data_IF_149894374416
#
_entry.id   IF_149894374416
#
_cell.length_a   1.000
_cell.length_b   1.000
_cell.length_c   1.000
_cell.angle_alpha   90.00
_cell.angle_beta   90.00
_cell.angle_gamma   90.00
#
_symmetry.space_group_name_H-M   'P 1'
#
loop_
_entity.id
_entity.type
_entity.pdbx_description
1 polymer ?
#
# COMPACT_ATOMS: atom_id res chain seq x y z
N UNK A 1 8.14 4.87 0.67
CA UNK A 1 9.05 4.18 -0.37
C UNK A 1 8.94 4.54 -1.88
N UNK A 2 9.99 4.69 -2.32
CA UNK A 2 10.41 5.18 -3.70
C UNK A 2 10.75 4.05 -5.06
N UNK A 3 9.56 3.85 -6.06
CA UNK A 3 9.94 2.84 -7.01
C UNK A 3 11.25 3.50 -8.08
N UNK A 4 11.47 4.45 -8.19
CA UNK A 4 12.48 5.02 -8.87
C UNK A 4 13.56 4.61 -8.07
N UNK A 5 14.13 4.28 -6.77
CA UNK A 5 15.43 3.58 -6.20
C UNK A 5 15.20 2.29 -6.53
N UNK A 6 14.39 1.75 -7.06
CA UNK A 6 14.38 -0.28 -7.25
C UNK A 6 13.96 -0.52 -8.58
N UNK A 7 14.83 0.04 -10.17
CA UNK A 7 14.52 -0.72 -11.21
C UNK A 7 13.67 -2.27 -11.44
N UNK A 8 12.64 -2.52 -12.10
CA UNK A 8 11.97 -3.54 -12.37
C UNK A 8 10.96 -3.37 -13.97
N UNK A 9 11.87 -4.06 -14.54
CA UNK A 9 11.52 -4.45 -15.75
C UNK A 9 11.10 -5.93 -15.94
N UNK A 10 9.57 -5.34 -16.21
CA UNK A 10 8.69 -7.17 -16.22
C UNK A 10 7.74 -7.17 -18.12
N UNK A 11 8.55 -7.56 -18.33
CA UNK A 11 7.73 -7.72 -19.76
C UNK A 11 7.59 -9.23 -19.44
N UNK A 12 7.07 -9.76 -20.97
CA UNK A 12 6.11 -10.91 -20.92
C UNK A 12 7.00 -12.16 -20.80
N UNK A 13 8.28 -12.17 -21.22
CA UNK A 13 8.96 -13.53 -21.14
C UNK A 13 9.93 -13.06 -19.89
N UNK A 14 9.89 -12.00 -19.40
CA UNK A 14 10.65 -12.08 -17.44
C UNK A 14 9.72 -12.46 -16.63
N UNK A 15 7.66 -12.08 -17.05
CA UNK A 15 7.39 -12.96 -15.78
C UNK A 15 6.63 -14.00 -16.07
N UNK A 16 7.11 -14.54 -17.48
CA UNK A 16 6.99 -16.47 -17.37
C UNK A 16 8.14 -17.16 -16.71
N UNK A 17 9.59 -16.03 -16.87
CA UNK A 17 10.48 -16.66 -16.32
C UNK A 17 10.08 -16.70 -15.09
N UNK A 18 9.82 -15.38 -13.86
CA UNK A 18 9.21 -15.20 -12.76
C UNK A 18 8.78 -16.45 -12.43
N UNK A 19 7.43 -16.32 -12.98
CA UNK A 19 6.42 -17.79 -12.35
C UNK A 19 7.60 -19.01 -12.73
N UNK A 20 8.12 -19.36 -13.70
CA UNK A 20 8.95 -20.79 -12.89
C UNK A 20 9.63 -20.71 -12.45
N UNK A 21 10.35 -19.19 -11.51
CA UNK A 21 11.25 -19.72 -10.53
C UNK A 21 10.17 -19.73 -9.31
N UNK A 22 8.61 -18.85 -8.99
CA UNK A 22 7.86 -18.89 -7.75
C UNK A 22 7.20 -20.04 -7.68
N UNK A 23 7.18 -20.96 -9.03
CA UNK A 23 6.11 -22.26 -8.97
C UNK A 23 6.59 -23.38 -7.98
N UNK A 24 7.89 -23.49 -7.40
CA UNK A 24 8.62 -24.35 -6.88
C UNK A 24 8.52 -23.57 -4.91
N UNK A 25 8.31 -22.96 -5.56
CA UNK A 25 7.99 -21.94 -3.79
C UNK A 25 6.78 -21.81 -3.39
N UNK A 26 5.69 -22.49 -4.40
CA UNK A 26 4.67 -22.52 -3.80
C UNK A 26 4.09 -23.58 -2.85
N UNK A 27 3.32 -23.55 -1.87
CA UNK A 27 3.09 -24.24 -0.96
C UNK A 27 2.32 -25.44 -1.60
N UNK A 28 2.20 -26.56 -1.01
CA UNK A 28 1.48 -28.59 -1.36
C UNK A 28 0.62 -27.86 -1.10
N UNK A 29 -0.81 -28.49 -1.98
CA UNK A 29 -2.05 -28.53 -1.68
C UNK A 29 -2.32 -29.30 -0.65
N UNK A 30 -1.12 -30.04 0.45
CA UNK A 30 -1.36 -30.81 1.48
C UNK A 30 -1.30 -29.58 2.65
N UNK A 31 -1.06 -28.32 2.74
CA UNK A 31 -0.87 -27.85 3.46
C UNK A 31 -2.70 -27.48 4.12
N UNK A 32 -2.28 -27.12 5.44
CA UNK A 32 -3.53 -26.88 6.04
C UNK A 32 -4.01 -25.52 5.76
N UNK A 33 -5.35 -24.87 5.43
CA UNK A 33 -6.20 -24.05 4.63
C UNK A 33 -5.20 -22.95 5.44
N UNK A 34 -5.36 -23.03 7.16
CA UNK A 34 -5.22 -22.33 8.24
C UNK A 34 -3.39 -21.43 8.24
N UNK A 35 -2.78 -22.82 7.37
CA UNK A 35 -1.48 -22.56 7.24
C UNK A 35 -1.12 -21.78 5.98
N UNK A 36 -1.76 -21.77 4.76
CA UNK A 36 -1.44 -21.32 3.58
C UNK A 36 -0.96 -20.34 3.71
N UNK A 37 -1.81 -19.33 4.43
CA UNK A 37 -1.16 -17.90 4.31
C UNK A 37 0.32 -17.71 4.65
N UNK A 38 0.69 -18.10 5.64
CA UNK A 38 2.65 -18.36 6.43
C UNK A 38 3.20 -19.15 5.01
N UNK A 39 2.74 -19.89 4.53
CA UNK A 39 3.47 -20.71 3.91
C UNK A 39 3.98 -19.52 2.57
N UNK A 40 2.94 -18.37 2.09
CA UNK A 40 3.77 -17.50 1.10
C UNK A 40 4.45 -16.54 1.70
N UNK A 41 5.15 -16.62 2.51
CA UNK A 41 6.20 -15.84 3.06
C UNK A 41 7.27 -16.40 2.33
N UNK A 42 7.74 -17.60 1.84
CA UNK A 42 8.60 -18.39 1.26
C UNK A 42 8.56 -17.56 0.08
N UNK A 43 7.52 -17.01 -0.91
CA UNK A 43 7.31 -16.18 -2.07
C UNK A 43 7.55 -14.17 -2.05
N UNK A 44 7.37 -14.14 -0.18
CA UNK A 44 7.46 -12.70 -0.13
C UNK A 44 9.03 -12.43 0.04
N UNK A 45 9.94 -13.57 0.72
CA UNK A 45 11.15 -13.12 0.98
C UNK A 45 12.18 -13.51 -0.58
N UNK A 46 11.49 -14.09 -0.97
CA UNK A 46 12.55 -14.52 -2.38
C UNK A 46 11.91 -13.52 -3.40
N UNK A 47 10.62 -12.81 -3.30
CA UNK A 47 10.75 -11.43 -3.88
C UNK A 47 11.24 -10.50 -3.29
N UNK A 48 11.16 -10.20 -2.78
CA UNK A 48 11.94 -8.99 -1.43
C UNK A 48 13.11 -9.21 -1.45
N UNK A 49 14.09 -10.23 -1.85
CA UNK A 49 14.99 -10.35 -2.10
C UNK A 49 16.05 -10.06 -3.28
N UNK A 50 15.08 -10.37 -4.26
CA UNK A 50 15.10 -10.04 -5.68
C UNK A 50 15.09 -8.66 -6.28
N UNK A 51 13.53 -8.24 -5.33
CA UNK A 51 13.57 -7.08 -5.75
C UNK A 51 13.81 -5.88 -5.01
N UNK A 52 13.67 -5.60 -3.67
CA UNK A 52 13.87 -5.43 -3.13
C UNK A 52 12.42 -5.36 -1.92
N UNK A 53 12.70 -4.64 -0.92
CA UNK A 53 11.58 -4.52 0.40
C UNK A 53 10.40 -3.54 -0.13
N UNK A 54 10.15 -3.31 -1.53
CA UNK A 54 8.78 -2.83 -2.06
C UNK A 54 8.07 -3.77 -2.32
N UNK A 55 8.32 -5.42 -2.64
CA UNK A 55 7.89 -6.31 -3.15
C UNK A 55 6.72 -7.17 -1.87
N UNK A 56 6.94 -6.61 -0.83
CA UNK A 56 6.49 -7.08 0.21
C UNK A 56 4.84 -7.17 0.32
N UNK A 57 4.39 -6.15 -0.31
CA UNK A 57 2.98 -5.80 -0.52
C UNK A 57 2.25 -6.38 -1.56
N UNK A 58 2.68 -7.42 -2.46
CA UNK A 58 2.17 -8.04 -3.76
C UNK A 58 1.03 -9.02 -3.90
N UNK A 59 1.03 -9.39 -2.10
CA UNK A 59 -0.13 -10.08 -2.00
C UNK A 59 -1.70 -9.31 -1.00
N UNK A 60 -1.11 -8.13 -0.89
CA UNK A 60 -2.08 -7.11 -0.22
C UNK A 60 -3.53 -6.77 -0.79
N UNK A 61 -4.51 -7.78 -0.90
CA UNK A 61 -5.55 -7.58 -1.47
C UNK A 61 -6.68 -6.60 -0.99
N UNK A 62 -7.63 -6.65 -1.81
CA UNK A 62 -8.97 -5.77 -1.78
C UNK A 62 -9.66 -6.45 -0.69
N UNK A 63 -10.39 -6.28 0.19
CA UNK A 63 -11.60 -6.70 1.26
C UNK A 63 -10.24 -7.56 2.15
N UNK A 64 -11.31 -8.42 2.28
CA UNK A 64 -10.64 -9.23 3.52
C UNK A 64 -9.81 -10.32 3.64
N UNK A 65 -9.00 -9.92 2.45
CA UNK A 65 -8.01 -10.83 2.14
C UNK A 65 -6.71 -11.24 3.04
N UNK A 66 -5.66 -12.09 2.66
CA UNK A 66 -4.45 -12.21 3.77
C UNK A 66 -4.13 -11.25 4.51
N UNK A 67 -3.81 -9.53 4.22
CA UNK A 67 -3.51 -8.59 4.89
C UNK A 67 -4.42 -7.48 5.26
N UNK A 68 -5.75 -7.85 4.54
CA UNK A 68 -7.28 -7.20 4.93
C UNK A 68 -6.68 -5.50 3.79
N UNK A 69 -7.73 -4.92 3.42
CA UNK A 69 -7.92 -3.55 2.83
C UNK A 69 -7.12 -3.18 1.98
N UNK A 70 -6.15 -4.25 1.44
CA UNK A 70 -5.24 -3.96 0.41
C UNK A 70 -5.86 -2.99 -1.16
N UNK A 71 -4.89 -3.46 -2.07
CA UNK A 71 -5.08 -2.61 -3.40
C UNK A 71 -4.83 -3.78 -4.87
N UNK A 72 -4.51 -4.77 -4.41
CA UNK A 72 -4.00 -6.01 -5.22
C UNK A 72 -5.35 -6.24 -5.33
N UNK A 73 -6.10 -6.31 -6.84
CA UNK A 73 -7.15 -7.38 -7.10
C UNK A 73 -7.26 -8.38 -7.59
N UNK A 74 -6.16 -8.82 -8.33
CA UNK A 74 -6.10 -10.43 -8.96
C UNK A 74 -5.59 -11.48 -7.69
N UNK A 75 -5.10 -11.03 -6.72
CA UNK A 75 -5.32 -11.75 -5.54
C UNK A 75 -6.11 -11.91 -4.92
N UNK A 76 -6.87 -12.45 -4.07
CA UNK A 76 -8.13 -12.28 -3.36
C UNK A 76 -7.44 -13.35 -1.83
N UNK A 77 -7.62 -14.08 -1.36
CA UNK A 77 -6.62 -14.77 -0.14
C UNK A 77 -6.08 -15.85 -0.48
N UNK A 78 -4.94 -16.39 0.13
CA UNK A 78 -4.08 -17.50 0.19
C UNK A 78 -5.11 -19.08 -0.15
N UNK A 79 -6.15 -19.07 0.10
CA UNK A 79 -7.28 -20.15 0.66
C UNK A 79 -7.86 -20.57 -0.55
N UNK A 80 -8.26 -19.51 -1.33
CA UNK A 80 -8.76 -19.23 -2.66
C UNK A 80 -7.69 -19.15 -3.81
N UNK A 81 -6.77 -18.46 -3.77
CA UNK A 81 -6.54 -18.06 -4.86
C UNK A 81 -4.84 -19.28 -5.12
N UNK A 82 -4.59 -19.91 -4.07
CA UNK A 82 -3.50 -20.80 -4.02
C UNK A 82 -4.39 -22.29 -4.53
N UNK A 83 -3.90 -22.71 -5.74
CA UNK A 83 -4.81 -24.08 -6.24
C UNK A 83 -3.53 -25.12 -6.93
N UNK A 84 -3.12 -25.04 -7.91
CA UNK A 84 -1.76 -25.67 -8.65
C UNK A 84 -0.94 -24.48 -9.38
N UNK A 85 0.49 -24.89 -8.92
CA UNK A 85 1.70 -24.03 -9.24
C UNK A 85 1.30 -23.53 -10.69
N UNK A 86 0.94 -24.24 -11.96
CA UNK A 86 0.98 -23.69 -13.09
C UNK A 86 -0.01 -22.83 -13.18
N UNK A 87 -1.37 -22.38 -12.41
CA UNK A 87 -2.01 -21.45 -12.11
C UNK A 87 -2.39 -20.15 -10.99
N UNK A 88 -1.12 -20.65 -10.09
CA UNK A 88 -0.83 -19.64 -8.92
C UNK A 88 0.41 -19.10 -9.02
N UNK A 89 1.23 -19.59 -9.66
CA UNK A 89 2.65 -18.54 -10.12
C UNK A 89 2.32 -17.61 -11.02
N UNK A 90 1.36 -17.76 -12.51
CA UNK A 90 1.53 -16.70 -12.89
C UNK A 90 0.36 -15.05 -12.12
N UNK A 91 -0.57 -16.20 -11.63
CA UNK A 91 -0.91 -15.28 -10.64
C UNK A 91 -0.68 -14.20 -9.35
N UNK A 92 0.47 -14.79 -8.76
CA UNK A 92 1.97 -13.92 -8.12
C UNK A 92 2.47 -12.71 -8.95
N UNK A 93 2.55 -13.36 -9.96
CA UNK A 93 3.37 -12.09 -11.00
C UNK A 93 2.52 -10.97 -11.33
N UNK A 94 1.23 -11.27 -11.86
CA UNK A 94 0.43 -10.09 -11.80
C UNK A 94 -0.10 -9.24 -10.57
N UNK A 95 -0.15 -9.91 -9.26
CA UNK A 95 -0.17 -9.73 -8.24
C UNK A 95 1.18 -8.18 -7.67
N UNK A 96 2.08 -8.81 -8.21
CA UNK A 96 3.28 -8.04 -7.67
C UNK A 96 3.63 -6.43 -8.78
N UNK A 97 3.22 -7.45 -9.76
CA UNK A 97 2.83 -6.52 -11.09
C UNK A 97 1.65 -5.05 -10.52
N UNK A 98 0.56 -5.40 -10.29
CA UNK A 98 -0.52 -4.64 -9.99
C UNK A 98 0.37 -3.76 -8.86
N UNK A 99 0.76 -4.54 -7.70
CA UNK A 99 0.94 -3.87 -6.62
C UNK A 99 2.33 -2.92 -6.90
N UNK A 100 3.12 -3.10 -8.00
CA UNK A 100 3.95 -2.51 -8.40
C UNK A 100 3.40 -0.95 -9.28
N UNK A 101 2.65 -1.18 -10.30
CA UNK A 101 1.87 0.23 -10.18
C UNK A 101 1.55 0.95 -9.46
N UNK A 102 0.91 0.85 -8.15
CA UNK A 102 -0.01 1.38 -7.28
C UNK A 102 1.38 2.14 -6.66
N UNK A 103 2.31 1.41 -6.21
CA UNK A 103 3.61 2.87 -5.87
C UNK A 103 3.91 3.14 -6.70
N UNK A 104 3.99 3.28 -7.87
CA UNK A 104 4.60 4.43 -9.12
C UNK A 104 3.22 5.16 -9.35
N UNK A 105 2.42 4.86 -9.20
CA UNK A 105 1.11 5.89 -9.08
C UNK A 105 1.08 6.84 -7.67
N UNK A 106 1.52 6.59 -6.76
CA UNK A 106 1.72 6.76 -5.48
C UNK A 106 2.95 8.17 -5.34
N UNK A 107 3.93 7.11 -6.24
CA UNK A 107 5.30 8.44 -6.13
C UNK A 107 4.68 9.59 -7.06
N UNK A 108 4.29 9.81 -8.51
CA UNK A 108 4.34 10.68 -9.18
C UNK A 108 3.01 11.35 -8.40
N UNK A 109 1.54 10.97 -7.66
CA UNK A 109 0.98 11.72 -6.95
C UNK A 109 1.93 12.26 -5.74
N UNK A 110 2.51 11.93 -4.93
CA UNK A 110 3.39 12.42 -4.09
C UNK A 110 3.77 13.83 -4.46
N UNK A 111 4.70 13.59 -5.50
CA UNK A 111 5.42 14.73 -5.95
C UNK A 111 4.63 15.66 -6.93
N UNK A 112 3.21 15.50 -7.08
CA UNK A 112 2.87 16.57 -7.59
C UNK A 112 1.67 17.29 -6.26
N UNK A 113 1.82 16.37 -5.02
CA UNK A 113 1.21 17.46 -3.69
C UNK A 113 2.15 17.94 -2.81
N UNK A 114 3.43 17.35 -2.93
CA UNK A 114 4.11 17.44 -2.15
C UNK A 114 4.06 19.52 -1.76
N UNK A 115 4.60 20.15 -0.54
CA UNK A 115 4.52 21.42 -0.83
C UNK A 115 6.11 22.05 -1.67
N UNK A 116 6.10 23.19 -1.79
CA UNK A 116 6.98 24.07 -2.56
C UNK A 116 8.68 23.34 -1.94
N UNK A 117 9.59 23.32 -3.10
CA UNK A 117 10.53 23.08 -2.75
C UNK A 117 11.54 24.30 -1.47
N UNK A 118 12.33 23.16 -0.96
CA UNK A 118 13.13 24.39 0.15
C UNK A 118 12.01 25.35 1.33
N UNK A 119 10.86 24.78 1.37
CA UNK A 119 10.42 25.50 2.42
C UNK A 119 10.11 24.83 3.65
N UNK A 120 10.90 25.12 4.96
CA UNK A 120 10.56 24.17 6.27
C UNK A 120 9.37 24.35 6.41
N UNK A 121 8.97 22.64 6.79
CA UNK A 121 7.69 21.64 6.94
C UNK A 121 6.95 22.74 7.80
N UNK A 122 7.19 23.42 8.90
CA UNK A 122 6.52 23.99 10.13
C UNK A 122 5.76 25.62 9.60
N UNK A 123 6.44 25.99 8.47
CA UNK A 123 6.55 27.14 7.48
C UNK A 123 5.37 27.19 6.49
N UNK A 124 5.05 25.79 5.99
CA UNK A 124 4.34 25.57 5.23
C UNK A 124 2.92 25.42 5.12
N UNK A 125 2.12 26.68 4.19
CA UNK A 125 0.82 26.91 4.37
C UNK A 125 0.10 25.33 4.77
N UNK A 126 -0.90 25.67 5.56
CA UNK A 126 -1.73 23.72 6.32
C UNK A 126 -2.82 23.91 4.60
N UNK A 127 -2.94 24.08 4.05
CA UNK A 127 -3.88 24.00 3.32
C UNK A 127 -3.35 22.97 2.23
N UNK A 128 -1.79 22.88 2.29
CA UNK A 128 -1.05 22.02 1.36
C UNK A 128 -1.25 20.72 1.98
N UNK A 129 -0.83 20.12 3.28
CA UNK A 129 -1.63 19.09 3.80
C UNK A 129 -2.90 18.90 3.90
N UNK A 130 -3.75 19.70 3.86
CA UNK A 130 -4.92 19.63 3.32
C UNK A 130 -5.23 18.65 2.82
N UNK A 131 -4.98 19.53 1.21
CA UNK A 131 -4.99 19.06 -0.20
C UNK A 131 -4.87 18.07 -0.37
N UNK A 132 -3.24 17.50 0.37
CA UNK A 132 -2.65 15.83 0.13
C UNK A 132 -3.24 15.52 1.09
N UNK A 133 -4.12 15.24 1.91
CA UNK A 133 -4.47 14.43 2.82
C UNK A 133 -5.90 14.15 2.06
N UNK A 134 -6.80 14.99 1.85
CA UNK A 134 -8.22 14.88 1.04
C UNK A 134 -7.30 14.32 0.09
N UNK A 135 -6.90 14.43 -0.69
CA UNK A 135 -6.35 13.50 -2.04
C UNK A 135 -6.11 12.05 -1.83
N UNK A 136 -5.85 11.77 -1.10
CA UNK A 136 -4.43 10.26 -0.89
C UNK A 136 -5.68 9.69 -0.15
N UNK A 137 -6.46 10.12 0.02
CA UNK A 137 -7.45 9.68 1.53
C UNK A 137 -8.64 8.91 -0.19
N UNK A 138 -8.90 10.26 -0.83
CA UNK A 138 -9.48 9.56 -1.73
C UNK A 138 -9.52 8.65 -2.67
N UNK A 139 -8.07 8.87 -3.13
CA UNK A 139 -7.37 7.62 -3.88
C UNK A 139 -7.42 6.16 -3.28
N UNK A 140 -7.09 6.26 -2.26
CA UNK A 140 -6.81 4.80 -1.40
C UNK A 140 -8.34 4.62 -1.45
N UNK A 141 -9.24 5.09 -1.18
CA UNK A 141 -11.08 4.78 -1.13
C UNK A 141 -11.40 4.09 -2.05
N UNK A 142 -11.15 5.02 -3.22
CA UNK A 142 -11.72 4.49 -4.45
C UNK A 142 -10.81 2.91 -4.86
N UNK A 143 -9.23 3.06 -4.51
CA UNK A 143 -8.28 1.79 -4.89
C UNK A 143 -8.81 0.40 -4.34
N UNK A 144 -9.30 0.43 -2.61
CA UNK A 144 -9.46 0.04 -1.94
C UNK A 144 -11.10 -0.72 -2.23
N UNK A 145 -11.29 0.73 -2.66
CA UNK A 145 -13.19 -0.16 -2.50
C UNK A 145 -13.76 -0.07 -1.53
N UNK A 146 -12.95 0.96 -0.30
CA UNK A 146 -13.11 1.19 0.66
C UNK A 146 -14.05 0.38 1.51
N UNK A 147 -13.49 -1.28 0.93
CA UNK A 147 -13.94 -2.32 1.87
C UNK A 147 -13.17 -2.34 3.25
N UNK A 148 -13.59 -3.51 4.16
CA UNK A 148 -13.07 -4.54 5.18
C UNK A 148 -11.94 -2.92 5.99
N UNK A 149 -10.92 -3.53 6.14
CA UNK A 149 -9.53 -3.02 6.30
C UNK A 149 -9.30 -1.70 5.95
N UNK A 150 -9.66 -0.77 4.72
CA UNK A 150 -9.20 -0.30 3.93
C UNK A 150 -8.32 1.57 4.75
N UNK A 151 -8.88 1.42 5.79
CA UNK A 151 -8.22 2.67 6.38
C UNK A 151 -7.03 2.07 7.01
N UNK A 152 -6.23 1.08 7.17
CA UNK A 152 -4.91 0.59 7.63
C UNK A 152 -3.91 1.12 6.67
N UNK A 153 -4.55 0.50 5.34
CA UNK A 153 -3.64 1.04 4.10
C UNK A 153 -3.50 2.57 3.78
N UNK A 154 -4.74 3.38 4.06
CA UNK A 154 -4.39 4.64 3.68
C UNK A 154 -3.93 5.21 5.18
N UNK A 155 -3.83 4.92 6.11
CA UNK A 155 -2.51 5.41 7.10
C UNK A 155 -1.26 5.07 7.00
N UNK A 156 -1.33 4.28 6.08
CA UNK A 156 0.08 3.52 5.58
C UNK A 156 0.61 4.53 4.89
N UNK A 157 -0.73 4.91 3.83
CA UNK A 157 0.15 5.97 2.74
C UNK A 157 -0.02 7.38 2.93
N UNK A 158 -0.79 7.75 4.02
CA UNK A 158 -0.11 8.87 4.74
C UNK A 158 1.23 9.09 5.32
N UNK A 159 1.50 8.21 6.14
CA UNK A 159 2.80 7.25 6.53
C UNK A 159 3.99 7.75 5.49
N UNK A 160 3.88 7.18 4.71
CA UNK A 160 4.49 6.86 3.27
C UNK A 160 4.72 8.86 2.94
N UNK A 161 3.58 9.51 2.37
CA UNK A 161 3.83 10.76 1.93
C UNK A 161 4.61 11.34 2.96
N UNK A 162 4.42 11.68 4.54
CA UNK A 162 5.09 12.52 5.25
C UNK A 162 6.63 12.26 5.25
N UNK A 163 6.93 10.76 5.13
CA UNK A 163 8.47 10.49 4.94
C UNK A 163 8.80 10.95 3.63
N UNK A 164 8.24 11.25 2.79
CA UNK A 164 8.63 11.68 1.22
C UNK A 164 9.21 12.80 1.22
N UNK A 165 7.96 13.66 2.16
CA UNK A 165 8.52 15.30 2.51
C UNK A 165 9.45 15.61 3.85
N UNK A 166 10.04 14.46 4.26
CA UNK A 166 11.11 14.11 5.31
C UNK A 166 10.69 14.62 6.63
N UNK A 167 9.69 13.99 6.72
CA UNK A 167 9.65 13.33 8.18
C UNK A 167 9.78 12.28 9.05
N UNK A 168 9.91 12.41 10.17
CA UNK A 168 10.64 11.29 10.51
C UNK A 168 9.41 10.17 10.90
N UNK A 169 9.86 8.95 10.91
CA UNK A 169 8.93 7.93 10.65
C UNK A 169 7.83 8.09 12.32
N UNK A 170 8.55 8.06 13.84
CA UNK A 170 7.61 8.55 14.54
C UNK A 170 6.90 9.47 14.52
N UNK A 171 7.28 10.31 13.97
CA UNK A 171 5.98 11.87 13.82
C UNK A 171 5.22 11.58 13.19
N UNK A 172 5.58 11.20 11.66
CA UNK A 172 4.44 10.68 10.84
C UNK A 172 3.56 9.49 11.51
N UNK A 173 3.98 8.62 12.31
CA UNK A 173 2.87 7.60 12.89
C UNK A 173 1.92 8.04 13.81
N UNK A 174 2.44 9.57 14.82
CA UNK A 174 1.87 10.14 15.44
C UNK A 174 0.63 10.82 15.24
N UNK A 175 0.81 11.78 13.94
CA UNK A 175 0.00 12.42 13.23
C UNK A 175 -0.54 12.28 12.36
N UNK A 176 -0.94 10.69 12.14
CA UNK A 176 -1.70 9.97 10.86
C UNK A 176 -2.76 9.53 11.95
N UNK A 177 -2.43 8.34 13.33
CA UNK A 177 -2.93 7.91 14.46
C UNK A 177 -3.86 9.05 14.67
N UNK A 178 -3.21 10.46 15.29
CA UNK A 178 -4.11 11.40 15.77
C UNK A 178 -5.46 11.78 14.57
N UNK A 179 -4.95 11.82 13.68
CA UNK A 179 -5.66 12.83 12.53
C UNK A 179 -6.66 11.44 12.24
N UNK A 180 -6.36 10.17 11.50
CA UNK A 180 -7.02 8.94 10.99
C UNK A 180 -8.22 8.38 11.93
N UNK A 181 -7.47 8.04 13.77
CA UNK A 181 -7.42 7.29 14.54
C UNK A 181 -9.17 7.49 14.88
N UNK A 182 -10.30 5.99 14.52
CA UNK A 182 -11.07 5.73 14.62
C UNK A 182 -12.10 6.63 14.12
N UNK A 183 -11.95 7.23 12.92
CA UNK A 183 -13.06 7.93 12.30
C UNK A 183 -13.51 7.56 10.98
N UNK A 184 -12.63 6.73 10.23
CA UNK A 184 -13.37 6.05 9.12
C UNK A 184 -13.61 4.49 9.83
N UNK A 185 -14.42 4.19 8.82
CA UNK A 185 -15.50 2.97 9.46
C UNK A 185 -15.01 1.95 8.02
N UNK A 186 -14.82 0.44 8.42
CA UNK A 186 -14.90 -0.62 7.77
C UNK A 186 -16.14 -0.28 6.55
N UNK A 187 -16.12 -1.24 5.69
CA UNK A 187 -17.18 -1.13 4.21
C UNK A 187 -18.05 0.32 3.90
N UNK A 188 -17.17 1.45 4.29
CA UNK A 188 -17.88 2.61 3.99
C UNK A 188 -16.43 3.57 3.50
N UNK A 189 -17.19 3.92 2.10
CA UNK A 189 -16.03 5.22 1.89
C UNK A 189 -16.51 6.35 3.11
N UNK A 190 -15.59 7.42 3.13
CA UNK A 190 -15.77 8.17 4.02
C UNK A 190 -16.44 9.49 3.77
N UNK A 191 -17.46 9.60 3.95
CA UNK A 191 -18.22 10.96 3.84
C UNK A 191 -17.26 12.32 3.93
N UNK A 192 -17.72 13.23 2.74
CA UNK A 192 -16.88 14.55 2.91
C UNK A 192 -16.67 15.22 4.39
N UNK A 193 -17.31 15.44 5.20
CA UNK A 193 -17.41 15.85 6.21
C UNK A 193 -16.53 15.74 7.24
N UNK A 194 -15.97 13.60 6.75
CA UNK A 194 -15.01 13.06 7.75
C UNK A 194 -13.69 13.11 7.40
N UNK A 195 -13.58 13.21 5.77
CA UNK A 195 -12.16 13.86 5.01
C UNK A 195 -12.31 15.19 5.52
N UNK A 196 -12.62 15.96 5.23
CA UNK A 196 -12.53 17.26 5.69
C UNK A 196 -11.71 17.56 7.60
N UNK A 197 -12.50 17.07 8.15
CA UNK A 197 -11.91 16.65 9.32
C UNK A 197 -10.76 16.05 9.89
N UNK A 198 -10.41 14.76 8.85
CA UNK A 198 -8.69 13.97 8.60
C UNK A 198 -8.03 15.05 8.33
N UNK A 199 -8.28 15.82 7.81
CA UNK A 199 -7.10 16.55 6.62
C UNK A 199 -7.21 17.83 7.54
N UNK A 200 -8.02 18.26 8.38
CA UNK A 200 -7.64 19.47 9.18
C UNK A 200 -6.43 19.22 10.15
N UNK A 201 -7.18 17.83 10.73
CA UNK A 201 -6.72 17.26 12.10
C UNK A 201 -5.34 17.44 11.34
N UNK A 202 -4.53 16.17 10.02
CA UNK A 202 -3.39 15.92 9.74
C UNK A 202 -2.50 17.48 9.38
N UNK A 203 -2.92 18.05 8.80
CA UNK A 203 -2.35 19.55 8.48
C UNK A 203 -2.04 20.31 10.03
N UNK A 204 -2.79 20.32 11.14
CA UNK A 204 -2.35 20.61 12.58
C UNK A 204 -1.12 19.78 13.26
N UNK A 205 -1.46 18.53 13.02
CA UNK A 205 -0.51 17.62 13.24
C UNK A 205 0.62 17.80 13.10
N UNK A 206 0.75 17.92 11.26
CA UNK A 206 2.26 18.62 10.77
C UNK A 206 2.80 20.21 11.51
N UNK A 207 1.74 21.37 10.74
CA UNK A 207 2.20 22.46 11.78
C UNK A 207 2.53 22.75 13.10
N UNK A 208 2.62 21.85 13.98
CA UNK A 208 2.49 21.83 15.27
C UNK A 208 3.94 21.11 15.87
N UNK A 209 4.70 20.53 14.81
CA UNK A 209 6.19 20.45 14.80
C UNK A 209 6.96 20.86 15.23
N UNK A 210 7.39 21.24 16.22
CA UNK A 210 7.89 23.02 16.70
C UNK A 210 9.19 22.46 18.20
#
# INVERSE_FOLDING_TARGET
MDPARHPFEMDDAAAEELAGLVAPLLPSLEVAREDLWRSLDRITHYLADRYGRWACGWNWSVGEGDVDGGVVEVWCCSSDSVTTPDATAPLVVEALREWRGWLEELAERFAALAPPENTVVSSVDPWYWERACTRLVTVVADRTQAESGWYGHCMQVLRWFLAYNGMDEGQAREIVKNAVGGRFGSWIAPDVPVVDAVSSRFAGGVGGIG
#
